data_IF_686034017276
#
_entry.id   IF_686034017276
#
_cell.length_a   1.000
_cell.length_b   1.000
_cell.length_c   1.000
_cell.angle_alpha   90.00
_cell.angle_beta   90.00
_cell.angle_gamma   90.00
#
_symmetry.space_group_name_H-M   'P 1'
#
loop_
_entity.id
_entity.type
_entity.pdbx_description
1 polymer ?
#
# COMPACT_ATOMS: atom_id res chain seq x y z
N UNK A 1 4.64 1.83 12.06
CA UNK A 1 4.73 3.26 11.65
C UNK A 1 3.68 3.93 12.00
N UNK A 2 4.42 5.40 12.26
CA UNK A 2 3.68 6.15 12.72
C UNK A 2 2.63 6.71 12.13
N UNK A 3 1.74 7.64 12.56
CA UNK A 3 0.61 7.81 12.39
C UNK A 3 0.53 8.75 11.38
N UNK A 4 1.52 9.93 11.51
CA UNK A 4 1.96 10.61 10.25
C UNK A 4 2.52 10.50 9.37
N UNK A 5 3.12 9.30 9.16
CA UNK A 5 3.43 8.50 8.24
C UNK A 5 2.69 7.92 7.12
N UNK A 6 1.77 7.45 8.06
CA UNK A 6 0.45 7.06 7.50
C UNK A 6 0.09 6.93 6.54
N UNK A 7 -0.51 8.91 6.80
CA UNK A 7 -1.13 9.78 5.98
C UNK A 7 -0.55 10.07 4.91
N UNK A 8 0.62 10.41 4.70
CA UNK A 8 1.79 11.02 3.97
C UNK A 8 1.38 10.09 2.83
N UNK A 9 1.74 9.21 3.09
CA UNK A 9 2.18 7.85 1.87
C UNK A 9 0.60 7.28 1.50
N UNK A 10 -0.90 7.30 2.38
CA UNK A 10 -1.80 7.61 1.95
C UNK A 10 -2.09 8.29 0.48
N UNK A 11 -2.15 9.62 0.91
CA UNK A 11 -2.29 10.66 0.26
C UNK A 11 -1.12 11.12 -0.89
N UNK A 12 -0.41 10.60 -0.68
CA UNK A 12 1.02 10.09 -1.53
C UNK A 12 0.31 9.34 -2.88
N UNK A 13 0.09 8.17 -2.45
CA UNK A 13 -0.73 6.76 -3.16
C UNK A 13 -1.96 7.13 -3.96
N UNK A 14 -2.87 8.34 -3.78
CA UNK A 14 -3.78 8.48 -4.47
C UNK A 14 -3.64 9.50 -5.32
N UNK A 15 -2.44 10.58 -4.84
CA UNK A 15 -1.91 11.57 -6.02
C UNK A 15 -1.19 10.77 -7.19
N UNK A 16 -0.29 10.09 -7.04
CA UNK A 16 0.39 9.45 -7.88
C UNK A 16 -0.81 8.58 -8.94
N UNK A 17 -1.82 8.13 -8.24
CA UNK A 17 -3.07 7.52 -9.20
C UNK A 17 -3.53 8.33 -9.61
N UNK A 18 -4.36 9.39 -9.44
CA UNK A 18 -4.97 10.53 -10.00
C UNK A 18 -3.73 10.63 -11.16
N UNK A 19 -2.52 11.14 -10.75
CA UNK A 19 -2.03 11.69 -11.98
C UNK A 19 -1.05 10.54 -13.11
N UNK A 20 -1.11 9.29 -12.81
CA UNK A 20 -1.18 8.40 -13.62
C UNK A 20 -2.15 8.27 -14.21
N UNK A 21 -3.50 8.33 -14.14
CA UNK A 21 -4.73 8.25 -14.69
C UNK A 21 -4.87 9.41 -15.63
N UNK A 22 -4.80 10.68 -14.87
CA UNK A 22 -4.66 11.93 -15.79
C UNK A 22 -3.41 11.84 -17.57
N UNK A 23 -2.28 11.38 -17.02
CA UNK A 23 -1.33 11.20 -18.38
C UNK A 23 -1.82 9.97 -18.99
N UNK A 24 -2.41 8.84 -18.53
CA UNK A 24 -2.91 7.93 -19.52
C UNK A 24 -4.29 8.48 -20.60
N UNK A 25 -5.11 9.31 -19.80
CA UNK A 25 -6.04 9.93 -20.67
C UNK A 25 -5.81 10.97 -21.66
N UNK A 26 -4.31 11.51 -21.95
CA UNK A 26 -4.12 12.39 -22.44
C UNK A 26 -2.76 11.74 -23.51
N UNK A 27 -3.04 10.37 -23.57
CA UNK A 27 -2.07 9.71 -25.20
C UNK A 27 -0.95 9.97 -24.92
N UNK A 28 -0.26 10.76 -24.49
CA UNK A 28 0.99 10.85 -24.31
C UNK A 28 2.27 10.30 -23.61
N UNK A 29 2.03 9.43 -22.75
CA UNK A 29 3.06 9.30 -21.66
C UNK A 29 2.54 7.73 -21.16
N UNK A 30 2.03 6.63 -21.66
CA UNK A 30 1.63 5.38 -21.03
C UNK A 30 2.92 4.74 -20.06
N UNK A 31 4.09 4.88 -20.53
CA UNK A 31 5.43 4.82 -19.66
C UNK A 31 5.36 5.32 -17.97
N UNK A 32 5.01 6.95 -18.23
CA UNK A 32 5.02 7.09 -16.83
C UNK A 32 3.64 6.90 -16.26
N UNK A 33 2.76 7.04 -16.81
CA UNK A 33 1.25 6.62 -16.30
C UNK A 33 1.55 4.84 -15.56
N UNK A 34 2.24 4.38 -16.35
CA UNK A 34 1.84 2.46 -15.57
C UNK A 34 3.10 3.02 -14.59
N UNK A 35 4.20 4.01 -14.56
CA UNK A 35 5.34 3.89 -13.33
C UNK A 35 4.45 4.61 -12.31
N UNK A 36 4.00 5.17 -12.53
CA UNK A 36 3.02 6.50 -11.63
C UNK A 36 2.01 5.63 -10.69
N UNK A 37 1.28 4.90 -11.14
CA UNK A 37 0.31 3.60 -10.73
C UNK A 37 1.35 2.53 -10.50
N UNK A 38 2.33 1.62 -10.64
CA UNK A 38 3.37 1.39 -9.79
C UNK A 38 4.03 1.15 -8.63
N UNK A 39 4.09 2.92 -8.41
CA UNK A 39 3.95 3.46 -7.29
C UNK A 39 3.18 3.45 -5.97
N UNK A 40 2.13 3.98 -6.75
CA UNK A 40 0.66 4.25 -5.95
C UNK A 40 0.74 2.53 -5.13
N UNK A 41 0.94 1.61 -6.01
CA UNK A 41 0.54 0.05 -5.54
C UNK A 41 1.45 -0.38 -4.79
N UNK A 42 2.80 -0.01 -4.78
CA UNK A 42 3.60 -0.20 -3.70
C UNK A 42 3.61 0.17 -2.81
N UNK A 43 3.00 1.52 -2.58
CA UNK A 43 2.95 2.40 -1.34
C UNK A 43 1.56 1.75 -0.09
N UNK A 44 0.93 1.49 -0.96
CA UNK A 44 -0.38 0.34 -0.90
C UNK A 44 -0.02 -0.89 0.00
N UNK A 45 1.10 -1.51 -0.76
CA UNK A 45 1.65 -2.33 -0.34
C UNK A 45 2.44 -2.42 1.29
N UNK A 46 2.82 -1.71 1.02
CA UNK A 46 3.83 -1.31 2.36
C UNK A 46 2.80 -0.60 3.89
N UNK A 47 1.74 0.02 3.27
CA UNK A 47 0.63 0.42 3.93
C UNK A 47 0.17 -0.54 5.12
N UNK A 48 -0.25 -1.94 3.84
CA UNK A 48 -1.20 -3.28 4.69
C UNK A 48 0.31 -3.70 5.16
N UNK A 49 1.23 -4.28 5.24
CA UNK A 49 2.53 -4.60 5.31
C UNK A 49 3.06 -4.52 6.92
N UNK A 50 2.24 -2.78 7.18
CA UNK A 50 3.07 -1.96 8.54
C UNK A 50 1.59 -2.12 9.30
N UNK A 51 0.10 -2.58 8.81
CA UNK A 51 -1.11 -2.58 9.57
C UNK A 51 -0.85 -4.13 10.03
N UNK A 52 -0.32 -5.51 9.13
CA UNK A 52 0.27 -6.82 9.59
C UNK A 52 0.83 -6.78 10.36
N UNK A 53 2.15 -5.85 10.87
CA UNK A 53 2.95 -5.98 11.82
C UNK A 53 2.91 -5.50 12.71
N UNK A 54 1.49 -4.86 12.77
CA UNK A 54 1.21 -4.02 14.32
C UNK A 54 -0.04 -5.18 15.12
N UNK A 55 -0.45 -6.02 14.17
CA UNK A 55 -1.13 -7.43 14.73
C UNK A 55 -0.35 -8.67 14.96
N UNK A 56 -0.53 -8.83 16.16
CA UNK A 56 0.24 -10.68 16.31
C UNK A 56 -0.38 -11.22 15.37
N UNK A 57 0.32 -11.98 14.30
CA UNK A 57 -0.07 -13.19 14.01
C UNK A 57 -0.89 -14.25 14.42
N UNK A 58 -2.10 -13.92 15.02
CA UNK A 58 -2.81 -15.56 15.80
C UNK A 58 -2.61 -16.45 15.02
N UNK A 59 -1.27 -17.10 15.01
CA UNK A 59 -1.20 -18.62 14.71
C UNK A 59 -2.55 -19.62 15.71
N UNK A 60 -2.62 -20.41 14.96
CA UNK A 60 -4.29 -21.77 15.80
C UNK A 60 -2.95 -21.66 17.59
N UNK A 61 -4.08 -21.03 18.21
CA UNK A 61 -3.65 -21.53 19.53
C UNK A 61 -3.77 -22.66 19.87
N UNK A 62 -2.39 -23.54 20.02
CA UNK A 62 -2.15 -24.42 20.31
C UNK A 62 -2.28 -24.65 21.63
N UNK A 63 -3.22 -25.07 22.08
CA UNK A 63 -4.06 -25.16 23.64
C UNK A 63 -3.17 -26.54 24.00
N UNK A 64 -2.59 -26.86 25.35
CA UNK A 64 -2.15 -28.03 25.77
C UNK A 64 -2.87 -28.69 26.06
N UNK A 65 -2.32 -30.21 24.91
CA UNK A 65 -2.95 -31.07 25.60
C UNK A 65 -2.88 -31.82 26.48
N UNK A 66 -3.91 -31.76 27.47
CA UNK A 66 -3.89 -31.66 28.59
C UNK A 66 -3.59 -33.94 28.98
N UNK A 67 -2.84 -33.83 29.52
CA UNK A 67 -2.18 -35.12 29.94
C UNK A 67 -2.77 -35.65 31.36
#
# INVERSE_FOLDING_TARGET
MDDELRLKLQELSQSMQTRAAELSTLGGSADISTVMSGIAVALEALLVIAEEMKTPRSGPSVLPDAT
#
